data_IF_215393488934
#
_entry.id   IF_215393488934
#
_cell.length_a   1.000
_cell.length_b   1.000
_cell.length_c   1.000
_cell.angle_alpha   90.00
_cell.angle_beta   90.00
_cell.angle_gamma   90.00
#
_symmetry.space_group_name_H-M   'P 1'
#
loop_
_entity.id
_entity.type
_entity.pdbx_description
1 polymer ?
#
# COMPACT_ATOMS: atom_id res chain seq x y z
N UNK A 1 20.77 -38.25 -41.38
CA UNK A 1 20.61 -36.87 -40.82
C UNK A 1 19.10 -37.32 -40.72
N UNK A 2 18.38 -37.99 -41.11
CA UNK A 2 16.55 -37.79 -41.33
C UNK A 2 15.72 -37.77 -39.77
N UNK A 3 16.38 -38.60 -38.30
CA UNK A 3 15.65 -38.45 -37.01
C UNK A 3 15.56 -37.30 -36.56
N UNK A 4 16.50 -36.43 -36.87
CA UNK A 4 16.50 -34.99 -36.14
C UNK A 4 15.42 -34.65 -36.47
N UNK A 5 14.82 -34.32 -37.65
CA UNK A 5 13.51 -33.34 -38.58
C UNK A 5 12.30 -34.15 -37.83
N UNK A 6 12.13 -35.53 -37.77
CA UNK A 6 11.03 -35.94 -37.05
C UNK A 6 10.55 -35.74 -35.60
N UNK A 7 11.63 -35.28 -35.02
CA UNK A 7 11.45 -34.84 -34.21
C UNK A 7 11.37 -33.50 -33.48
N UNK A 8 11.49 -32.75 -34.52
CA UNK A 8 10.99 -31.11 -34.61
C UNK A 8 10.16 -31.08 -34.75
N UNK A 9 9.14 -31.96 -35.81
CA UNK A 9 8.12 -31.90 -36.18
C UNK A 9 6.73 -31.84 -34.82
N UNK A 10 7.33 -33.60 -34.02
CA UNK A 10 6.35 -34.07 -33.34
C UNK A 10 6.52 -32.33 -31.98
N UNK A 11 7.47 -32.00 -31.96
CA UNK A 11 8.03 -30.78 -30.65
C UNK A 11 7.13 -29.39 -31.38
N UNK A 12 7.00 -29.30 -32.57
CA UNK A 12 6.07 -28.13 -33.09
C UNK A 12 4.79 -28.20 -33.29
N UNK A 13 4.39 -29.78 -33.49
CA UNK A 13 2.89 -30.22 -33.68
C UNK A 13 2.36 -30.10 -32.18
N UNK A 14 3.01 -30.16 -31.16
CA UNK A 14 2.65 -30.57 -29.59
C UNK A 14 2.45 -28.80 -29.22
N UNK A 15 3.29 -28.00 -29.32
CA UNK A 15 2.82 -26.90 -29.40
C UNK A 15 1.99 -25.90 -29.86
N UNK A 16 0.69 -26.33 -30.62
CA UNK A 16 0.25 -25.74 -31.63
C UNK A 16 -0.86 -26.33 -30.97
N UNK A 17 -1.20 -27.45 -29.85
CA UNK A 17 -2.41 -27.81 -29.57
C UNK A 17 -2.62 -27.56 -27.94
N UNK A 18 -1.86 -26.29 -27.35
CA UNK A 18 -2.04 -25.82 -26.26
C UNK A 18 -2.85 -24.16 -26.38
N UNK A 19 -2.88 -23.98 -28.23
CA UNK A 19 -3.78 -23.19 -27.87
C UNK A 19 -5.00 -22.74 -27.72
N UNK A 20 -5.47 -22.70 -26.57
CA UNK A 20 -6.96 -22.78 -26.64
C UNK A 20 -7.52 -21.39 -26.15
N UNK A 21 -8.19 -21.00 -26.98
CA UNK A 21 -8.73 -19.44 -26.91
C UNK A 21 -9.61 -19.51 -25.65
N UNK A 22 -9.20 -18.57 -24.49
CA UNK A 22 -10.19 -18.37 -23.34
C UNK A 22 -11.51 -17.47 -23.40
N UNK A 23 -12.49 -18.05 -22.92
CA UNK A 23 -13.78 -17.61 -22.86
C UNK A 23 -14.01 -16.11 -22.67
N UNK A 24 -14.63 -15.45 -23.60
CA UNK A 24 -14.39 -13.88 -22.73
C UNK A 24 -15.10 -14.14 -21.62
N UNK A 25 -14.44 -13.52 -20.29
CA UNK A 25 -15.18 -13.75 -19.50
C UNK A 25 -15.67 -12.62 -18.78
N UNK A 26 -17.16 -12.40 -18.04
CA UNK A 26 -18.55 -11.85 -17.83
C UNK A 26 -18.23 -11.44 -16.40
N UNK A 27 -17.67 -10.13 -16.41
CA UNK A 27 -17.54 -9.67 -14.64
C UNK A 27 -18.93 -9.45 -14.41
N UNK A 28 -19.48 -9.45 -13.54
CA UNK A 28 -21.02 -9.06 -12.69
C UNK A 28 -20.14 -7.64 -11.80
N UNK A 29 -20.66 -6.77 -11.65
CA UNK A 29 -20.39 -5.92 -10.53
C UNK A 29 -22.23 -6.04 -9.79
N UNK A 30 -21.50 -6.21 -8.47
CA UNK A 30 -23.04 -6.55 -7.65
C UNK A 30 -23.11 -5.39 -6.65
N UNK A 31 -24.24 -4.95 -6.30
CA UNK A 31 -24.48 -3.87 -4.85
C UNK A 31 -25.12 -5.13 -3.93
N UNK A 32 -24.26 -4.94 -2.51
CA UNK A 32 -24.80 -5.27 -1.27
C UNK A 32 -25.75 -5.03 -0.74
N UNK A 33 -26.37 -5.48 0.51
CA UNK A 33 -26.83 -5.04 1.39
C UNK A 33 -25.94 -3.86 2.24
N UNK A 34 -26.47 -2.95 2.47
CA UNK A 34 -24.89 -2.06 3.25
C UNK A 34 -23.61 -1.32 2.17
N UNK A 35 -24.06 -0.96 1.08
CA UNK A 35 -23.62 -0.51 -0.05
C UNK A 35 -22.05 -1.21 -0.22
N UNK A 36 -21.59 -2.27 0.01
CA UNK A 36 -20.56 -2.67 -0.49
C UNK A 36 -20.73 -3.09 -1.86
N UNK A 37 -19.85 -3.27 -2.51
CA UNK A 37 -20.12 -3.07 -4.03
C UNK A 37 -18.58 -4.75 -4.04
N UNK A 38 -19.32 -5.84 -4.69
CA UNK A 38 -18.43 -6.50 -5.18
C UNK A 38 -18.35 -7.04 -6.40
N UNK A 39 -17.24 -8.10 -7.43
CA UNK A 39 -17.57 -8.72 -8.26
C UNK A 39 -17.57 -10.12 -8.70
N UNK A 40 -18.34 -10.89 -9.10
CA UNK A 40 -18.53 -12.18 -9.60
C UNK A 40 -18.73 -12.43 -10.97
N UNK A 41 -18.36 -13.42 -11.11
CA UNK A 41 -18.36 -14.04 -12.80
C UNK A 41 -19.81 -14.50 -12.88
N UNK A 42 -20.39 -14.96 -12.01
CA UNK A 42 -22.50 -15.07 -11.60
C UNK A 42 -23.01 -13.98 -11.77
N UNK A 43 -23.98 -14.23 -12.52
CA UNK A 43 -25.30 -12.77 -12.72
C UNK A 43 -25.71 -12.48 -11.05
N UNK A 44 -25.95 -11.11 -10.34
CA UNK A 44 -26.16 -10.92 -9.36
C UNK A 44 -27.57 -11.35 -8.77
N UNK A 45 -27.64 -11.78 -7.42
CA UNK A 45 -28.54 -12.07 -6.82
C UNK A 45 -29.67 -11.22 -6.22
N UNK A 46 -28.91 -10.05 -6.86
CA UNK A 46 -29.72 -8.68 -5.95
C UNK A 46 -29.25 -7.43 -7.52
N UNK A 47 -29.19 -6.44 -6.59
CA UNK A 47 -29.04 -5.18 -7.37
C UNK A 47 -27.57 -5.25 -8.34
N UNK A 48 -27.65 -5.49 -9.75
CA UNK A 48 -26.45 -5.81 -10.69
C UNK A 48 -26.39 -4.26 -11.08
N UNK A 49 -25.26 -3.63 -10.81
CA UNK A 49 -24.72 -2.50 -10.89
C UNK A 49 -24.36 -1.79 -12.09
N UNK A 50 -23.18 -3.16 -13.15
CA UNK A 50 -22.99 -3.00 -14.32
C UNK A 50 -21.79 -4.30 -15.08
N UNK A 51 -22.06 -4.74 -15.59
CA UNK A 51 -21.58 -5.92 -16.51
C UNK A 51 -19.67 -5.78 -17.34
N UNK A 52 -18.48 -6.29 -16.69
CA UNK A 52 -17.57 -5.90 -17.53
C UNK A 52 -17.14 -6.93 -18.15
N UNK A 53 -17.02 -6.99 -19.62
CA UNK A 53 -16.59 -7.65 -20.65
C UNK A 53 -15.38 -7.31 -20.98
N UNK A 54 -14.63 -7.98 -20.29
CA UNK A 54 -13.26 -8.49 -20.77
C UNK A 54 -12.91 -9.14 -22.18
N UNK A 55 -11.82 -8.05 -22.79
CA UNK A 55 -12.43 -7.96 -24.64
C UNK A 55 -10.92 -9.64 -24.32
N UNK A 56 -11.63 -10.30 -24.44
CA UNK A 56 -10.40 -11.57 -25.12
C UNK A 56 -9.93 -11.39 -26.76
N UNK A 57 -9.62 -10.42 -26.94
CA UNK A 57 -8.51 -10.57 -28.26
C UNK A 57 -7.48 -9.07 -27.71
N UNK A 58 -6.63 -8.90 -27.77
CA UNK A 58 -5.54 -7.59 -28.33
C UNK A 58 -5.40 -7.53 -29.82
N UNK A 59 -6.86 -7.02 -30.66
CA UNK A 59 -6.70 -6.81 -31.73
C UNK A 59 -8.42 -5.66 -32.02
N UNK A 60 -8.55 -4.60 -31.83
CA UNK A 60 -9.43 -3.97 -32.21
C UNK A 60 -9.62 -2.74 -31.82
N UNK A 61 -8.38 -1.88 -31.80
CA UNK A 61 -8.33 -0.33 -32.24
C UNK A 61 -9.18 0.05 -33.30
N UNK A 62 -10.39 0.21 -33.62
CA UNK A 62 -11.13 0.79 -34.45
C UNK A 62 -11.65 2.29 -34.31
N UNK A 63 -11.12 2.98 -35.26
CA UNK A 63 -11.48 4.31 -34.71
C UNK A 63 -12.60 5.09 -34.22
N UNK A 64 -12.72 5.95 -33.53
CA UNK A 64 -13.77 6.52 -33.38
C UNK A 64 -14.79 7.05 -34.40
N UNK A 65 -16.23 6.22 -34.67
CA UNK A 65 -16.95 6.56 -35.47
C UNK A 65 -17.89 7.76 -34.53
N UNK A 66 -17.92 9.30 -34.99
CA UNK A 66 -18.60 10.63 -34.17
C UNK A 66 -20.53 10.19 -34.65
N UNK A 67 -20.52 9.22 -33.48
CA UNK A 67 -21.97 9.33 -32.79
C UNK A 67 -22.45 10.22 -32.04
N UNK A 68 -23.13 11.22 -32.64
CA UNK A 68 -23.51 12.66 -31.91
C UNK A 68 -24.92 12.26 -30.88
N UNK A 69 -24.39 11.47 -29.66
CA UNK A 69 -25.14 11.19 -29.43
C UNK A 69 -26.06 12.41 -28.67
N UNK A 70 -27.20 12.34 -28.59
CA UNK A 70 -27.52 13.89 -27.64
C UNK A 70 -27.56 13.46 -26.30
N UNK A 71 -26.57 14.58 -25.40
CA UNK A 71 -26.55 14.40 -24.01
C UNK A 71 -27.73 14.26 -23.08
N UNK A 72 -28.16 12.86 -22.71
CA UNK A 72 -28.49 13.21 -21.67
C UNK A 72 -28.03 13.92 -20.04
N UNK A 73 -28.89 14.44 -19.18
CA UNK A 73 -28.60 14.70 -17.90
C UNK A 73 -27.71 13.89 -17.49
N UNK A 74 -26.44 14.02 -17.58
CA UNK A 74 -25.52 13.36 -16.30
C UNK A 74 -26.12 13.10 -15.28
N UNK A 75 -26.08 12.01 -14.64
CA UNK A 75 -26.76 11.38 -13.51
C UNK A 75 -25.50 11.72 -12.52
N UNK A 76 -25.62 12.58 -11.33
CA UNK A 76 -24.59 12.53 -10.47
C UNK A 76 -23.31 11.62 -10.20
N UNK A 77 -22.30 11.44 -10.90
CA UNK A 77 -21.25 10.96 -10.49
C UNK A 77 -21.11 10.27 -9.58
N UNK A 78 -21.13 9.25 -8.52
CA UNK A 78 -20.93 8.72 -7.46
C UNK A 78 -19.45 9.43 -7.27
N UNK A 79 -19.93 10.28 -5.98
CA UNK A 79 -18.51 10.78 -5.05
C UNK A 79 -17.50 9.76 -4.65
N UNK A 80 -16.44 9.35 -4.73
CA UNK A 80 -15.69 8.58 -4.02
C UNK A 80 -15.78 8.83 -2.70
N UNK A 81 -16.46 8.02 -1.89
CA UNK A 81 -16.25 8.16 -0.26
C UNK A 81 -14.66 7.96 -0.13
N UNK A 82 -15.07 9.36 0.55
CA UNK A 82 -13.51 9.66 1.80
C UNK A 82 -13.02 8.33 2.50
N UNK A 83 -11.91 8.40 1.61
CA UNK A 83 -10.99 6.61 2.45
C UNK A 83 -10.64 6.77 3.70
N UNK A 84 -12.06 6.03 4.43
CA UNK A 84 -11.84 5.90 6.09
C UNK A 84 -10.06 6.37 6.42
N UNK A 85 -9.82 7.50 7.40
CA UNK A 85 -8.52 8.09 8.27
C UNK A 85 -7.80 6.65 8.56
N UNK A 86 -6.26 6.32 7.89
CA UNK A 86 -5.71 5.51 8.49
C UNK A 86 -5.06 5.63 9.53
N UNK A 87 -5.48 5.06 11.09
CA UNK A 87 -5.18 5.25 12.18
C UNK A 87 -3.80 5.80 12.22
N UNK A 88 -2.94 6.64 13.25
CA UNK A 88 -2.14 7.03 13.64
C UNK A 88 -2.09 6.65 15.16
N UNK A 89 -0.56 6.37 15.46
CA UNK A 89 -0.36 6.91 16.94
C UNK A 89 1.36 7.38 17.16
N UNK A 90 1.08 8.18 17.90
CA UNK A 90 2.81 8.87 18.78
C UNK A 90 2.99 7.83 19.47
N UNK A 91 4.14 7.68 19.89
CA UNK A 91 4.82 7.09 20.52
C UNK A 91 5.63 7.52 20.79
N UNK A 92 5.91 7.48 22.41
CA UNK A 92 7.36 8.03 23.06
C UNK A 92 8.25 6.44 23.60
N UNK A 93 9.63 6.82 22.90
CA UNK A 93 10.67 5.76 23.78
C UNK A 93 11.11 5.92 25.36
N UNK A 94 11.70 5.12 25.76
CA UNK A 94 12.32 5.46 27.03
C UNK A 94 13.39 6.56 27.20
N UNK A 95 13.75 7.06 26.17
CA UNK A 95 14.92 8.35 25.64
C UNK A 95 14.11 9.25 25.54
N UNK A 96 12.82 9.88 25.48
CA UNK A 96 11.84 10.66 25.87
C UNK A 96 11.45 11.08 24.05
N UNK A 97 12.47 10.19 23.33
CA UNK A 97 12.06 11.01 21.52
C UNK A 97 10.60 10.12 21.57
N UNK A 98 10.19 10.76 20.89
CA UNK A 98 8.78 10.34 20.02
C UNK A 98 8.80 10.20 18.25
N UNK A 99 7.98 9.61 18.12
CA UNK A 99 7.53 8.86 16.57
C UNK A 99 6.38 8.46 16.17
N UNK A 100 5.70 8.34 15.23
CA UNK A 100 4.46 7.94 14.58
C UNK A 100 4.80 6.76 13.48
N UNK A 101 3.91 6.16 13.99
CA UNK A 101 3.53 4.42 13.76
C UNK A 101 2.13 4.71 13.47
N UNK A 102 1.75 3.50 12.53
CA UNK A 102 0.67 2.98 11.87
C UNK A 102 0.07 1.93 12.77
N UNK A 103 0.73 1.05 13.78
CA UNK A 103 0.43 0.57 14.45
C UNK A 103 0.17 0.63 16.13
N UNK A 104 -0.44 0.35 16.68
CA UNK A 104 -0.78 0.67 18.31
C UNK A 104 0.41 -0.01 19.48
N UNK A 105 1.28 -0.87 18.68
CA UNK A 105 1.95 -2.07 19.26
C UNK A 105 3.18 -1.18 19.80
N UNK A 106 3.04 -0.93 20.99
CA UNK A 106 4.48 -0.62 21.54
C UNK A 106 5.43 -1.54 21.08
N UNK A 107 6.66 -0.59 20.88
CA UNK A 107 8.04 -1.90 20.82
C UNK A 107 8.82 -1.74 21.83
N UNK A 108 9.62 -2.97 22.28
CA UNK A 108 9.80 -3.40 23.53
C UNK A 108 11.72 -3.38 22.91
N UNK A 109 12.10 -3.02 23.90
CA UNK A 109 13.84 -2.82 23.79
C UNK A 109 14.75 -3.09 25.28
N UNK A 110 15.90 -3.28 25.42
CA UNK A 110 16.60 -3.07 26.58
C UNK A 110 17.10 -1.39 26.56
N UNK A 111 17.00 -1.23 28.11
CA UNK A 111 17.13 -0.17 28.45
C UNK A 111 17.90 -0.05 29.61
N UNK A 112 18.86 0.77 29.97
CA UNK A 112 19.46 1.27 31.60
C UNK A 112 18.49 0.55 32.74
N UNK A 113 19.20 0.04 33.27
CA UNK A 113 17.96 -0.38 34.63
C UNK A 113 17.94 0.99 35.68
N UNK A 114 18.60 1.77 35.48
CA UNK A 114 18.58 2.85 36.17
C UNK A 114 17.82 4.10 35.79
N UNK A 115 16.76 3.89 34.05
CA UNK A 115 15.99 4.50 33.52
C UNK A 115 14.64 4.54 34.38
N UNK A 116 14.28 5.70 34.94
CA UNK A 116 13.27 5.61 35.38
C UNK A 116 11.99 6.01 34.71
N UNK A 117 12.35 6.48 33.44
CA UNK A 117 11.10 7.15 32.31
C UNK A 117 10.82 5.61 31.22
N UNK A 118 11.67 4.67 31.92
CA UNK A 118 11.14 3.82 30.91
C UNK A 118 10.09 2.50 31.45
N UNK A 119 8.86 2.21 30.95
CA UNK A 119 7.80 1.47 31.01
C UNK A 119 8.16 -0.09 31.44
N UNK A 120 8.42 -0.63 32.18
CA UNK A 120 8.74 -1.51 32.34
C UNK A 120 7.79 -2.61 31.93
N UNK A 121 8.18 -3.82 31.03
CA UNK A 121 7.60 -4.73 30.29
C UNK A 121 7.34 -6.11 31.57
N UNK A 122 5.70 -6.10 31.76
CA UNK A 122 5.61 -7.08 33.09
C UNK A 122 5.32 -8.69 31.78
N UNK A 123 6.54 -9.38 32.86
CA UNK A 123 6.62 -10.60 32.06
C UNK A 123 7.69 -11.13 31.16
N UNK A 124 8.41 -9.95 31.06
CA UNK A 124 9.99 -9.65 30.31
C UNK A 124 10.95 -10.94 30.73
N UNK A 125 11.78 -11.95 29.76
CA UNK A 125 12.44 -12.63 30.31
C UNK A 125 13.87 -12.04 31.15
N UNK A 126 14.49 -12.58 31.77
CA UNK A 126 15.52 -11.86 32.41
C UNK A 126 16.47 -11.08 31.73
N UNK A 127 16.52 -10.05 31.68
CA UNK A 127 17.46 -9.04 30.94
C UNK A 127 18.98 -9.00 31.03
N UNK A 128 20.01 -8.60 30.72
CA UNK A 128 21.26 -8.69 31.22
C UNK A 128 22.01 -7.63 32.45
N UNK A 129 22.65 -8.26 33.33
CA UNK A 129 23.26 -7.15 34.20
C UNK A 129 23.04 -5.69 33.75
N UNK A 130 22.33 -4.76 34.71
CA UNK A 130 22.53 -3.54 34.25
C UNK A 130 21.44 -2.83 33.17
N UNK A 131 20.86 -3.59 32.61
CA UNK A 131 19.35 -3.61 32.06
C UNK A 131 18.56 -3.71 32.12
N UNK A 132 17.38 -3.65 31.59
CA UNK A 132 15.81 -3.92 31.79
C UNK A 132 15.08 -3.83 30.69
N UNK A 133 14.18 -4.71 30.45
CA UNK A 133 13.03 -4.73 29.26
C UNK A 133 12.28 -3.43 29.64
N UNK A 134 12.01 -2.57 28.55
CA UNK A 134 10.82 -1.50 28.61
C UNK A 134 10.07 -1.70 27.22
N UNK A 135 9.04 -0.80 27.02
CA UNK A 135 8.19 -0.63 26.38
C UNK A 135 7.86 1.20 25.90
N UNK A 136 7.81 1.37 24.52
CA UNK A 136 6.98 2.86 24.27
C UNK A 136 5.72 2.28 24.56
N UNK A 137 5.42 4.15 24.96
CA UNK A 137 4.11 4.26 25.54
C UNK A 137 3.56 5.38 24.06
N UNK A 138 2.57 4.27 23.62
CA UNK A 138 1.84 4.63 22.35
C UNK A 138 0.08 5.39 22.96
N UNK A 139 0.07 6.26 22.26
CA UNK A 139 -1.17 7.15 21.85
C UNK A 139 -2.10 7.29 20.99
N UNK A 140 -3.07 7.30 20.69
CA UNK A 140 -3.96 7.46 19.15
C UNK A 140 -3.10 9.08 18.62
N UNK A 141 -2.96 9.54 17.81
CA UNK A 141 -3.06 10.59 17.22
C UNK A 141 -3.65 10.91 15.90
N UNK A 142 -3.90 12.38 15.54
CA UNK A 142 -4.46 12.95 14.54
C UNK A 142 -3.54 12.68 12.78
N UNK A 143 -3.85 12.66 12.14
CA UNK A 143 -3.51 12.76 10.87
C UNK A 143 -2.56 14.02 10.56
N UNK A 144 -3.11 15.30 11.06
CA UNK A 144 -2.57 16.72 11.47
C UNK A 144 -1.21 16.30 11.87
N UNK A 145 -1.26 15.95 13.15
CA UNK A 145 0.09 16.17 14.12
C UNK A 145 0.93 14.85 13.10
N UNK A 146 0.87 13.88 12.54
CA UNK A 146 1.87 13.29 12.09
C UNK A 146 2.51 13.90 10.70
N UNK A 147 1.97 14.53 9.78
CA UNK A 147 1.99 15.33 8.90
C UNK A 147 3.14 16.47 9.28
N UNK A 148 2.51 17.10 9.88
CA UNK A 148 3.32 17.91 10.71
C UNK A 148 4.42 17.86 11.16
N UNK A 149 4.78 16.33 11.92
CA UNK A 149 6.10 15.88 12.21
C UNK A 149 7.03 15.68 10.95
N UNK A 150 6.43 15.31 10.24
CA UNK A 150 7.13 14.46 9.26
C UNK A 150 7.61 15.42 8.01
N UNK A 151 6.56 17.13 7.92
CA UNK A 151 7.33 18.14 7.25
C UNK A 151 8.28 18.58 8.26
N UNK A 152 8.44 18.87 9.23
CA UNK A 152 9.10 18.95 10.17
C UNK A 152 10.53 18.13 10.10
N UNK A 153 10.50 17.17 9.96
CA UNK A 153 11.78 16.11 10.12
C UNK A 153 12.34 15.97 8.48
N UNK A 154 11.65 16.22 7.21
CA UNK A 154 12.00 16.44 6.01
C UNK A 154 12.72 18.29 5.89
N UNK A 155 12.50 18.90 6.65
CA UNK A 155 12.94 20.14 6.94
C UNK A 155 14.26 20.37 7.55
N UNK A 156 14.50 19.71 8.33
CA UNK A 156 15.38 19.37 9.22
C UNK A 156 16.59 18.64 8.45
N UNK A 157 15.98 17.32 7.73
CA UNK A 157 16.51 16.76 7.00
C UNK A 157 17.79 17.44 6.02
N UNK A 158 17.02 18.08 5.05
CA UNK A 158 17.06 18.87 3.99
C UNK A 158 18.16 20.21 4.20
N UNK A 159 17.72 20.42 5.25
CA UNK A 159 18.55 21.53 6.07
C UNK A 159 20.11 21.05 6.40
N UNK A 160 20.17 20.08 7.14
CA UNK A 160 21.39 18.94 7.21
C UNK A 160 21.99 18.68 5.89
N UNK A 161 21.52 18.41 4.98
CA UNK A 161 21.99 17.49 3.82
C UNK A 161 22.22 18.76 2.84
N UNK A 162 22.24 20.29 3.01
CA UNK A 162 22.40 21.25 2.17
C UNK A 162 23.83 21.67 2.64
N UNK A 163 24.64 21.53 4.10
CA UNK A 163 25.73 21.48 4.51
C UNK A 163 26.61 20.43 4.33
N UNK A 164 25.90 19.05 4.31
CA UNK A 164 26.83 17.90 4.26
C UNK A 164 27.36 17.40 2.72
N UNK A 165 28.92 16.89 3.51
CA UNK A 165 29.59 16.58 1.81
C UNK A 165 29.88 14.74 1.86
N UNK A 166 30.05 13.92 0.96
CA UNK A 166 30.34 13.35 0.57
C UNK A 166 29.72 11.96 1.37
N UNK A 167 30.10 11.14 1.73
CA UNK A 167 29.11 9.98 2.13
C UNK A 167 27.44 10.57 3.31
N UNK A 168 28.19 11.50 3.93
CA UNK A 168 26.65 12.43 5.29
C UNK A 168 26.09 12.75 3.88
N UNK A 169 26.14 13.13 2.56
CA UNK A 169 25.37 14.06 1.97
C UNK A 169 24.00 12.82 1.67
N UNK A 170 25.13 11.77 0.68
CA UNK A 170 24.30 10.19 0.03
C UNK A 170 23.44 9.88 1.36
N UNK A 171 23.74 9.32 2.54
CA UNK A 171 22.86 8.99 3.37
C UNK A 171 21.69 10.37 3.77
N UNK A 172 21.80 11.14 4.20
CA UNK A 172 20.82 12.57 4.11
C UNK A 172 20.02 12.31 3.03
N UNK A 173 20.42 12.55 1.49
CA UNK A 173 19.52 12.13 0.72
C UNK A 173 18.55 11.12 0.60
N UNK A 174 19.23 10.15 0.89
CA UNK A 174 18.48 8.59 1.20
C UNK A 174 17.66 8.62 2.17
N UNK A 175 17.56 9.32 3.32
CA UNK A 175 17.07 9.75 4.61
C UNK A 175 15.53 10.92 4.11
N UNK A 176 15.84 11.62 3.24
CA UNK A 176 14.94 12.84 2.88
C UNK A 176 14.11 11.80 1.72
N UNK A 177 14.45 11.22 1.13
CA UNK A 177 13.57 10.08 0.40
C UNK A 177 12.75 9.07 0.98
N UNK A 178 13.12 8.87 2.04
CA UNK A 178 12.48 8.02 2.53
C UNK A 178 11.29 8.26 4.02
N UNK A 179 11.54 9.48 4.27
CA UNK A 179 10.76 10.38 5.50
C UNK A 179 9.81 11.17 4.30
N UNK A 180 9.96 11.37 2.90
CA UNK A 180 9.01 11.99 1.70
C UNK A 180 8.23 10.67 1.70
N UNK A 181 8.42 9.64 1.64
CA UNK A 181 7.53 8.91 1.39
C UNK A 181 6.75 8.07 2.40
N UNK A 182 7.03 8.08 3.38
CA UNK A 182 6.16 7.58 4.61
C UNK A 182 5.35 8.90 4.94
N UNK A 183 5.75 10.40 4.75
CA UNK A 183 4.49 11.31 4.63
C UNK A 183 3.83 11.32 3.38
N UNK A 184 4.13 10.85 2.29
CA UNK A 184 3.17 10.67 1.33
C UNK A 184 2.26 9.15 1.54
N UNK A 185 2.68 8.43 2.57
CA UNK A 185 1.85 7.56 2.52
C UNK A 185 0.66 7.49 3.95
N UNK A 186 1.08 8.63 4.58
CA UNK A 186 0.26 8.83 5.89
C UNK A 186 -0.50 9.96 5.38
N UNK A 187 0.12 10.76 4.93
CA UNK A 187 -0.92 12.50 4.82
C UNK A 187 -1.55 12.27 3.13
N UNK A 188 -1.82 11.45 2.55
CA UNK A 188 -2.45 11.30 1.49
C UNK A 188 -3.55 10.21 1.77
#
# INVERSE_FOLDING_TARGET
MSSLISLRILLIASALLLATTAPAATIYKCRQAGGVVSYQDNPCPGRQIGVLRTPTTAAAARAPASVTAKATPDAPRPTPTARAPRPSFKCVRPDGSHYFTGNARPARMLVDASNTMAKRVAGAPAAPPGKAWAEDQCASSTRAESCQYYQEQIAANDAREAEAKGTDAARLKREGQRLRAIRNHRCN
#
